data_IF_845912392317
#
_entry.id   IF_845912392317
#
_cell.length_a   1.000
_cell.length_b   1.000
_cell.length_c   1.000
_cell.angle_alpha   90.00
_cell.angle_beta   90.00
_cell.angle_gamma   90.00
#
_symmetry.space_group_name_H-M   'P 1'
#
loop_
_entity.id
_entity.type
_entity.pdbx_description
1 polymer ?
#
# COMPACT_ATOMS: atom_id res chain seq x y z
N UNK A 1 -26.98 -9.92 16.15
CA UNK A 1 -25.22 -8.94 15.30
C UNK A 1 -25.77 -7.68 15.92
N UNK A 2 -25.03 -7.00 16.97
CA UNK A 2 -25.23 -5.63 17.10
C UNK A 2 -24.00 -4.48 16.45
N UNK A 3 -23.77 -3.33 15.96
CA UNK A 3 -23.07 -2.67 15.72
C UNK A 3 -22.63 -2.26 16.55
N UNK A 4 -21.45 -1.72 16.14
CA UNK A 4 -20.52 -0.81 17.45
C UNK A 4 -20.34 0.46 16.45
N UNK A 5 -21.05 1.88 17.25
CA UNK A 5 -20.65 2.90 16.66
C UNK A 5 -19.38 3.54 16.66
N UNK A 6 -18.67 3.39 16.95
CA UNK A 6 -16.99 3.41 17.17
C UNK A 6 -16.34 2.75 16.05
N UNK A 7 -16.72 1.57 15.67
CA UNK A 7 -16.37 0.76 14.35
C UNK A 7 -17.35 1.08 13.07
N UNK A 8 -18.48 1.51 13.21
CA UNK A 8 -18.97 1.99 11.92
C UNK A 8 -18.56 3.61 11.61
N UNK A 9 -19.12 3.87 9.80
CA UNK A 9 -18.93 5.28 9.20
C UNK A 9 -19.81 5.54 8.55
N UNK A 10 -20.54 6.39 8.71
CA UNK A 10 -21.03 6.83 7.52
C UNK A 10 -20.32 7.76 6.39
N UNK A 11 -20.87 7.51 5.01
CA UNK A 11 -20.47 8.96 3.83
C UNK A 11 -22.29 8.33 3.44
N UNK A 12 -22.14 9.43 2.43
CA UNK A 12 -23.48 10.14 1.92
C UNK A 12 -22.75 10.58 0.68
N UNK A 13 -23.03 10.35 -0.74
CA UNK A 13 -22.91 10.12 -1.78
C UNK A 13 -24.09 10.91 -2.27
N UNK A 14 -24.28 12.41 -3.00
CA UNK A 14 -24.60 12.95 -4.24
C UNK A 14 -24.18 13.69 -5.10
N UNK A 15 -24.94 12.84 -6.58
CA UNK A 15 -24.81 13.02 -7.80
C UNK A 15 -22.84 12.89 -7.67
N UNK A 16 -22.72 11.82 -7.16
CA UNK A 16 -21.51 11.40 -6.97
C UNK A 16 -20.01 11.80 -6.47
N UNK A 17 -20.64 13.00 -5.47
CA UNK A 17 -19.86 14.29 -4.63
C UNK A 17 -20.09 13.58 -3.12
N UNK A 18 -18.92 13.23 -2.66
CA UNK A 18 -19.41 13.19 -0.71
C UNK A 18 -19.77 14.70 -0.57
N UNK A 19 -21.42 14.35 0.28
CA UNK A 19 -21.60 15.61 1.58
C UNK A 19 -21.62 14.97 2.53
N UNK A 20 -20.67 15.82 3.50
CA UNK A 20 -20.60 15.87 4.97
C UNK A 20 -21.47 16.65 5.44
N UNK A 21 -22.90 16.47 5.48
CA UNK A 21 -23.91 17.27 6.21
C UNK A 21 -24.80 16.56 6.88
N UNK A 22 -24.79 15.38 6.45
CA UNK A 22 -26.17 14.20 6.90
C UNK A 22 -25.52 13.59 8.03
N UNK A 23 -25.54 13.18 9.45
CA UNK A 23 -25.46 12.80 10.89
C UNK A 23 -25.85 11.40 10.81
N UNK A 24 -26.04 10.13 11.47
CA UNK A 24 -26.06 8.77 11.36
C UNK A 24 -25.92 8.58 12.43
N UNK A 25 -27.17 8.21 13.79
CA UNK A 25 -27.12 7.66 14.95
C UNK A 25 -27.07 5.76 14.58
N UNK A 26 -26.28 5.05 15.62
CA UNK A 26 -26.74 4.16 15.80
C UNK A 26 -26.96 4.16 17.64
N UNK A 27 -28.78 2.94 17.57
CA UNK A 27 -29.51 3.71 18.84
C UNK A 27 -28.85 5.34 18.97
N UNK A 28 -28.23 5.57 20.02
CA UNK A 28 -28.56 7.01 20.44
C UNK A 28 -26.37 7.43 20.52
N UNK A 29 -25.86 7.08 19.54
CA UNK A 29 -24.66 7.57 19.15
C UNK A 29 -24.25 7.75 18.30
N UNK A 30 -24.04 8.72 17.83
CA UNK A 30 -23.71 9.33 16.36
C UNK A 30 -22.16 8.64 15.92
N UNK A 31 -22.16 8.59 14.86
CA UNK A 31 -21.71 7.34 13.79
C UNK A 31 -20.30 8.88 13.38
N UNK A 32 -19.12 8.64 13.30
CA UNK A 32 -18.43 9.36 12.92
C UNK A 32 -18.49 9.08 11.18
N UNK A 33 -18.20 10.26 10.51
CA UNK A 33 -18.28 10.39 8.80
C UNK A 33 -16.67 9.53 8.82
N UNK A 34 -16.94 8.81 7.54
CA UNK A 34 -15.66 8.46 6.48
C UNK A 34 -14.65 9.77 6.45
N UNK A 35 -15.17 10.81 6.41
CA UNK A 35 -14.37 12.23 6.40
C UNK A 35 -13.44 12.73 7.28
N UNK A 36 -14.43 12.57 8.38
CA UNK A 36 -13.64 12.73 9.93
C UNK A 36 -12.46 11.44 10.48
N UNK A 37 -12.77 10.78 10.19
CA UNK A 37 -12.13 9.28 10.70
C UNK A 37 -12.56 8.49 9.23
N UNK A 38 -11.08 8.22 8.85
CA UNK A 38 -11.36 7.33 7.46
C UNK A 38 -11.32 5.84 8.60
N UNK A 39 -11.74 4.51 7.66
CA UNK A 39 -11.47 3.45 8.47
C UNK A 39 -10.84 2.07 8.01
N UNK A 40 -9.85 1.90 8.71
CA UNK A 40 -8.85 0.85 8.30
C UNK A 40 -9.60 -0.92 8.40
N UNK A 41 -9.91 -1.75 7.49
CA UNK A 41 -10.15 -2.79 7.64
C UNK A 41 -8.96 -3.46 6.46
N UNK A 42 -8.84 -4.40 6.86
CA UNK A 42 -7.74 -6.04 6.62
C UNK A 42 -6.35 -5.17 5.93
N UNK A 43 -5.53 -3.76 6.55
CA UNK A 43 -4.67 -3.27 5.93
C UNK A 43 -4.88 -2.04 5.23
N UNK A 44 -5.89 -2.20 4.86
CA UNK A 44 -7.09 -0.90 3.58
C UNK A 44 -7.20 -0.11 4.52
N UNK A 45 -6.69 1.40 3.82
CA UNK A 45 -7.36 2.47 4.90
C UNK A 45 -8.46 3.13 3.66
N UNK A 46 -9.47 3.02 3.87
CA UNK A 46 -10.77 3.82 2.81
C UNK A 46 -11.05 4.93 3.65
N UNK A 47 -10.93 6.36 2.56
CA UNK A 47 -10.74 7.68 3.47
C UNK A 47 -12.45 7.80 2.28
N UNK A 48 -12.66 9.52 2.19
CA UNK A 48 -13.51 9.77 1.61
C UNK A 48 -13.37 10.12 0.18
N UNK A 49 -12.42 10.04 -0.14
CA UNK A 49 -11.75 9.75 -1.94
C UNK A 49 -12.03 8.65 -2.34
N UNK A 50 -12.08 7.71 -1.81
CA UNK A 50 -12.71 6.41 -2.07
C UNK A 50 -11.34 5.68 -3.01
N UNK A 51 -10.59 6.57 -3.39
CA UNK A 51 -9.27 6.17 -4.55
C UNK A 51 -8.00 5.39 -3.60
N UNK A 52 -7.33 4.71 -4.20
CA UNK A 52 -6.43 3.89 -3.29
C UNK A 52 -4.64 4.49 -3.50
N UNK A 53 -5.05 5.48 -4.68
CA UNK A 53 -3.33 6.63 -5.21
C UNK A 53 -2.36 6.77 -4.32
N UNK A 54 -3.32 7.43 -3.05
CA UNK A 54 -2.22 7.48 -1.53
C UNK A 54 -1.74 6.29 -0.99
N UNK A 55 -2.25 5.29 -1.19
CA UNK A 55 -1.84 4.06 -1.03
C UNK A 55 -0.94 3.46 -1.59
N UNK A 56 -0.95 3.33 -2.59
CA UNK A 56 -0.40 2.90 -3.95
C UNK A 56 1.21 3.88 -4.00
N UNK A 57 1.13 5.00 -3.81
CA UNK A 57 2.26 6.43 -4.14
C UNK A 57 3.29 6.03 -2.48
N UNK A 58 2.51 5.42 -1.61
CA UNK A 58 3.40 5.07 -0.16
C UNK A 58 3.76 3.98 -0.41
N UNK A 59 3.31 2.76 -0.90
CA UNK A 59 4.29 1.06 -1.46
C UNK A 59 4.98 1.73 -2.59
N UNK A 60 4.98 2.43 -3.61
CA UNK A 60 5.75 2.88 -4.20
C UNK A 60 7.36 3.50 -3.54
N UNK A 61 7.16 4.55 -3.04
CA UNK A 61 8.41 5.10 -2.23
C UNK A 61 8.93 3.99 -1.13
N UNK A 62 7.92 3.53 -0.36
CA UNK A 62 9.07 2.47 0.80
C UNK A 62 9.77 1.14 -0.11
N UNK A 63 8.67 0.82 -1.26
CA UNK A 63 9.75 0.30 -2.30
C UNK A 63 11.07 0.77 -2.68
N UNK A 64 10.83 1.74 -3.10
CA UNK A 64 12.47 2.65 -3.66
C UNK A 64 13.71 3.18 -2.22
N UNK A 65 13.31 2.98 -1.35
CA UNK A 65 13.66 3.08 0.10
C UNK A 65 14.20 2.03 0.24
N UNK A 66 13.38 0.66 0.43
CA UNK A 66 14.47 -0.35 0.64
C UNK A 66 15.04 -1.05 -0.64
N UNK A 67 14.83 -0.63 -2.03
CA UNK A 67 16.16 -1.16 -2.48
C UNK A 67 17.08 -0.15 -2.71
N UNK A 68 17.20 0.98 -2.46
CA UNK A 68 18.04 1.76 -2.35
C UNK A 68 18.79 1.34 -1.34
N UNK A 69 18.20 0.81 0.07
CA UNK A 69 19.21 0.53 1.09
C UNK A 69 19.59 -0.95 0.94
N UNK A 70 19.22 -1.93 0.46
CA UNK A 70 19.55 -3.05 -0.45
C UNK A 70 20.76 -2.64 -1.34
N UNK A 71 20.66 -1.53 -2.29
CA UNK A 71 21.93 -1.37 -2.86
C UNK A 71 23.18 -0.80 -1.89
N UNK A 72 22.47 -0.02 -1.30
CA UNK A 72 23.39 0.51 -0.40
C UNK A 72 24.65 -0.47 0.08
N UNK A 73 23.98 -2.07 0.56
CA UNK A 73 24.41 -2.23 1.67
C UNK A 73 25.87 -2.81 2.11
N UNK A 74 26.32 -3.06 0.26
CA UNK A 74 27.62 -3.58 -0.22
C UNK A 74 27.38 -4.77 -0.53
N UNK A 75 26.17 -5.55 0.00
CA UNK A 75 26.24 -6.86 0.10
C UNK A 75 26.75 -7.73 -1.71
N UNK A 76 27.25 -8.68 -1.95
CA UNK A 76 26.87 -9.32 -3.20
C UNK A 76 25.72 -10.08 -3.46
N UNK A 77 25.78 -9.73 -5.27
CA UNK A 77 24.68 -9.57 -6.00
C UNK A 77 23.43 -10.95 -5.26
N UNK A 78 24.18 -11.75 -5.20
CA UNK A 78 22.87 -13.06 -4.71
C UNK A 78 22.68 -12.66 -3.52
N UNK A 79 22.61 -12.15 -2.53
CA UNK A 79 22.37 -12.13 -1.03
C UNK A 79 21.67 -10.44 -1.12
N UNK A 80 21.28 -9.46 -2.00
CA UNK A 80 20.77 -8.60 -2.36
C UNK A 80 19.13 -9.46 -3.19
N UNK A 81 19.27 -9.99 -4.19
CA UNK A 81 18.47 -10.64 -4.42
C UNK A 81 17.85 -11.87 -3.53
N UNK A 82 18.37 -12.33 -2.63
CA UNK A 82 17.87 -12.87 -1.56
C UNK A 82 17.07 -11.97 -0.66
N UNK A 83 17.88 -11.13 -0.23
CA UNK A 83 16.92 -10.27 1.25
C UNK A 83 15.74 -9.69 -0.10
N UNK A 84 15.84 -9.42 -1.40
CA UNK A 84 14.29 -8.54 -2.20
C UNK A 84 13.44 -9.86 -2.06
N UNK A 85 13.79 -11.26 -2.45
CA UNK A 85 12.65 -12.32 -2.35
C UNK A 85 12.50 -12.71 -1.34
N UNK A 86 12.93 -12.72 0.05
CA UNK A 86 12.31 -12.84 1.74
C UNK A 86 11.94 -11.69 2.35
N UNK A 87 12.71 -10.85 1.96
CA UNK A 87 12.35 -9.76 2.50
C UNK A 87 11.44 -8.82 2.22
N UNK A 88 11.68 -8.21 1.44
CA UNK A 88 10.80 -7.21 0.63
C UNK A 88 9.79 -7.24 0.06
N UNK A 89 9.58 -8.54 -0.95
CA UNK A 89 8.86 -9.03 -1.82
C UNK A 89 7.26 -9.61 -0.96
N UNK A 90 7.33 -10.16 0.17
CA UNK A 90 6.53 -10.15 1.13
C UNK A 90 5.85 -9.68 1.65
N UNK A 91 6.48 -8.30 1.55
CA UNK A 91 5.61 -6.77 2.31
C UNK A 91 4.95 -5.96 1.36
N UNK A 92 5.20 -5.72 0.50
CA UNK A 92 4.62 -5.60 -1.36
C UNK A 92 3.59 -6.32 -1.52
N UNK A 93 3.77 -7.97 -1.34
CA UNK A 93 2.53 -8.41 -1.95
C UNK A 93 1.09 -8.27 -1.21
N UNK A 94 1.25 -7.58 0.03
CA UNK A 94 -0.13 -7.63 0.68
C UNK A 94 -0.34 -6.06 0.02
N UNK A 95 0.12 -5.16 0.10
CA UNK A 95 -0.57 -3.72 -0.55
C UNK A 95 -0.87 -3.86 -2.00
N UNK A 96 -0.29 -4.93 -2.83
CA UNK A 96 -0.99 -5.14 -4.20
C UNK A 96 -1.98 -6.13 -4.31
N UNK A 97 -1.72 -7.04 -3.16
CA UNK A 97 -3.29 -7.69 -3.01
C UNK A 97 -4.65 -7.00 -2.93
N UNK A 98 -4.70 -5.88 -1.80
CA UNK A 98 -5.47 -5.31 -0.85
C UNK A 98 -5.92 -4.19 -1.70
N UNK A 99 -5.01 -3.25 -2.44
CA UNK A 99 -5.16 -2.27 -3.12
C UNK A 99 -5.51 -2.40 -4.66
N UNK A 100 -6.35 -1.68 -5.59
CA UNK A 100 -6.39 -1.67 -6.97
C UNK A 100 -5.41 -1.37 -7.46
N UNK A 101 -4.36 -1.84 -7.71
CA UNK A 101 -2.92 -1.28 -8.11
C UNK A 101 -3.29 -1.57 -9.50
N UNK A 102 -3.07 -0.71 -10.55
CA UNK A 102 -2.73 -0.15 -12.02
C UNK A 102 -1.62 -1.68 -12.74
N UNK A 103 -1.52 -2.26 -13.79
CA UNK A 103 -0.76 -2.79 -13.78
C UNK A 103 0.55 -1.93 -14.11
N UNK A 104 0.29 -1.00 -14.95
CA UNK A 104 1.49 0.22 -15.73
C UNK A 104 1.80 0.38 -14.05
N UNK A 105 1.29 0.50 -12.88
CA UNK A 105 2.52 0.61 -11.64
C UNK A 105 3.23 -0.49 -11.14
N UNK A 106 2.15 -1.61 -11.58
CA UNK A 106 3.50 -2.92 -11.05
C UNK A 106 4.86 -2.98 -12.22
N UNK A 107 4.19 -2.75 -13.08
CA UNK A 107 5.45 -3.12 -14.42
C UNK A 107 6.24 -1.91 -14.33
N UNK A 108 5.64 -0.84 -13.17
CA UNK A 108 7.10 0.32 -12.85
C UNK A 108 7.87 -0.26 -11.70
N UNK A 109 7.53 -0.85 -11.18
CA UNK A 109 8.05 -1.60 -9.88
C UNK A 109 8.72 -2.76 -10.58
N UNK A 110 8.33 -3.49 -11.34
CA UNK A 110 9.63 -4.33 -12.00
C UNK A 110 11.09 -3.83 -12.39
N UNK A 111 10.35 -3.43 -13.63
CA UNK A 111 11.70 -2.33 -14.08
C UNK A 111 12.99 -1.80 -13.13
N UNK A 112 12.31 -1.46 -11.60
CA UNK A 112 13.23 -0.51 -10.58
C UNK A 112 13.71 -2.19 -9.83
N UNK A 113 12.83 -3.36 -9.96
CA UNK A 113 13.78 -4.43 -9.04
C UNK A 113 14.59 -4.33 -9.81
N UNK A 114 14.52 -5.06 -11.06
CA UNK A 114 15.62 -5.66 -12.12
C UNK A 114 16.37 -4.45 -12.05
N UNK A 115 16.97 -3.02 -12.91
CA UNK A 115 17.62 -2.22 -12.42
C UNK A 115 18.73 -2.74 -11.12
N UNK A 116 18.03 -2.71 -10.30
CA UNK A 116 18.51 -2.43 -8.46
C UNK A 116 19.57 -4.05 -8.87
N UNK A 117 19.16 -5.17 -9.19
CA UNK A 117 19.59 -5.96 -8.93
C UNK A 117 20.45 -7.18 -10.01
N UNK A 118 20.04 -6.05 -11.45
CA UNK A 118 21.59 -6.44 -12.56
C UNK A 118 21.98 -5.38 -12.46
N UNK A 119 22.65 -4.19 -11.40
CA UNK A 119 23.51 -3.36 -11.31
C UNK A 119 25.19 -4.16 -11.33
N UNK A 120 24.79 -4.87 -10.27
CA UNK A 120 26.30 -5.81 -10.10
C UNK A 120 26.41 -7.14 -10.89
N UNK A 121 27.61 -6.71 -11.94
CA UNK A 121 27.85 -7.55 -12.68
C UNK A 121 27.74 -8.93 -12.15
N UNK A 122 27.32 -9.67 -12.97
CA UNK A 122 27.55 -11.01 -12.56
C UNK A 122 29.22 -11.82 -13.07
N UNK A 123 29.55 -11.12 -12.02
CA UNK A 123 30.70 -11.97 -11.87
C UNK A 123 30.89 -13.13 -11.51
N UNK A 124 30.57 -14.18 -12.74
CA UNK A 124 31.06 -15.34 -12.70
C UNK A 124 32.80 -15.69 -12.32
N UNK A 125 32.85 -15.40 -10.98
CA UNK A 125 34.34 -16.08 -10.80
C UNK A 125 33.50 -17.33 -10.04
N UNK A 126 34.08 -18.36 -11.24
CA UNK A 126 34.17 -19.89 -11.24
C UNK A 126 35.18 -20.17 -9.83
N UNK A 127 34.81 -20.87 -8.86
CA UNK A 127 35.91 -21.20 -8.35
C UNK A 127 35.36 -23.00 -7.72
#
# INVERSE_FOLDING_TARGET
MRFKPAKSRSMVLRKGKVVDKFRFNIADTAIPSISEKPVKSLGKVFDCSLRDTTSIQSTCTELDGWLKSVDKSGLPGKFKAWVYQHGILPRILWPLLVYAVPISTVETLERRVSTTTSGDGLGYQGA
#
